data_IF_953736835084
#
_entry.id   IF_953736835084
#
_cell.length_a   1.000
_cell.length_b   1.000
_cell.length_c   1.000
_cell.angle_alpha   90.00
_cell.angle_beta   90.00
_cell.angle_gamma   90.00
#
_symmetry.space_group_name_H-M   'P 1'
#
loop_
_entity.id
_entity.type
_entity.pdbx_description
1 polymer ?
#
# COMPACT_ATOMS: atom_id res chain seq x y z
N UNK A 1 -31.74 -20.69 -16.34
CA UNK A 1 -29.97 -20.59 -15.45
C UNK A 1 -29.37 -19.21 -15.12
N UNK A 2 -29.55 -19.13 -14.07
CA UNK A 2 -29.12 -17.69 -13.69
C UNK A 2 -28.40 -18.12 -11.86
N UNK A 3 -27.27 -17.54 -12.39
CA UNK A 3 -26.01 -17.58 -11.51
C UNK A 3 -26.10 -17.27 -10.66
N UNK A 4 -26.57 -17.25 -9.64
CA UNK A 4 -27.00 -16.41 -8.18
C UNK A 4 -25.77 -16.21 -7.70
N UNK A 5 -25.13 -14.35 -7.79
CA UNK A 5 -24.35 -13.90 -7.09
C UNK A 5 -24.43 -14.22 -5.27
N UNK A 6 -23.56 -14.99 -4.67
CA UNK A 6 -23.50 -15.13 -3.40
C UNK A 6 -23.39 -13.91 -2.86
N UNK A 7 -24.10 -13.33 -2.26
CA UNK A 7 -23.70 -12.40 -1.14
C UNK A 7 -22.69 -13.18 -0.07
N UNK A 8 -21.21 -12.71 -0.23
CA UNK A 8 -20.19 -13.00 0.85
C UNK A 8 -19.86 -12.14 1.91
N UNK A 9 -20.96 -12.15 2.67
CA UNK A 9 -20.63 -10.94 3.99
C UNK A 9 -19.29 -11.60 4.38
N UNK A 10 -18.13 -11.58 4.22
CA UNK A 10 -16.74 -11.76 4.57
C UNK A 10 -16.67 -11.04 5.94
N UNK A 11 -17.32 -11.55 7.16
CA UNK A 11 -16.21 -10.86 8.60
C UNK A 11 -14.99 -11.63 8.26
N UNK A 12 -14.45 -10.76 8.30
CA UNK A 12 -13.05 -11.08 8.82
C UNK A 12 -12.43 -9.86 9.77
N UNK A 13 -12.94 -11.39 10.89
CA UNK A 13 -12.36 -10.57 11.92
C UNK A 13 -10.81 -10.01 11.74
N UNK A 14 -10.58 -8.82 11.98
CA UNK A 14 -9.20 -7.73 11.88
C UNK A 14 -8.79 -7.97 13.37
N UNK A 15 -8.07 -9.06 13.96
CA UNK A 15 -7.37 -9.04 14.90
C UNK A 15 -5.82 -8.05 14.31
N UNK A 16 -6.50 -6.73 14.19
CA UNK A 16 -5.23 -5.74 14.49
C UNK A 16 -5.95 -4.38 14.94
N UNK A 17 -6.00 -4.61 16.61
CA UNK A 17 -5.89 -3.50 17.61
C UNK A 17 -4.89 -4.61 18.05
N UNK A 18 -3.90 -2.90 17.78
CA UNK A 18 -2.76 -3.04 18.92
C UNK A 18 -1.53 -3.08 18.00
N UNK A 19 -0.97 -2.16 17.77
CA UNK A 19 0.57 -1.52 17.11
C UNK A 19 0.17 -1.87 15.49
N UNK A 20 0.77 -0.77 14.90
CA UNK A 20 1.22 -0.35 13.40
C UNK A 20 0.00 -0.76 12.21
N UNK A 21 -0.55 0.43 12.14
CA UNK A 21 -1.51 -0.19 10.84
C UNK A 21 -1.01 -0.26 9.33
N UNK A 22 -1.71 -1.27 9.33
CA UNK A 22 -1.74 -1.75 8.06
C UNK A 22 -2.78 -0.94 7.17
N UNK A 23 -2.30 0.06 5.93
CA UNK A 23 -3.26 0.46 5.47
C UNK A 23 -3.56 -0.32 4.56
N UNK A 24 -4.91 -1.15 4.44
CA UNK A 24 -5.22 -2.10 3.41
C UNK A 24 -5.96 -1.07 2.43
N UNK A 25 -5.26 -0.74 1.36
CA UNK A 25 -6.24 -0.29 0.34
C UNK A 25 -7.17 -0.45 -0.16
N UNK A 26 -8.37 -1.23 0.25
CA UNK A 26 -9.56 -0.95 -0.12
C UNK A 26 -10.21 -0.18 -0.25
N UNK A 27 -10.63 0.22 -2.12
CA UNK A 27 -11.12 0.52 -2.54
C UNK A 27 -9.79 2.03 -3.45
N UNK A 28 -10.04 1.90 -4.70
CA UNK A 28 -8.98 3.24 -5.52
C UNK A 28 -10.31 4.06 -6.40
N UNK A 29 -10.12 4.79 -5.58
CA UNK A 29 -11.12 6.59 -5.62
C UNK A 29 -10.25 7.80 -5.05
N UNK A 30 -9.51 7.46 -4.94
CA UNK A 30 -8.25 8.61 -4.73
C UNK A 30 -7.58 8.93 -6.89
N UNK A 31 -8.41 9.88 -7.30
CA UNK A 31 -7.77 10.51 -8.34
C UNK A 31 -6.87 11.77 -8.00
N UNK A 32 -5.61 11.61 -8.70
CA UNK A 32 -4.69 12.87 -8.75
C UNK A 32 -5.30 14.53 -9.09
N UNK A 33 -6.60 14.34 -9.31
CA UNK A 33 -7.17 15.84 -9.90
C UNK A 33 -8.42 16.34 -8.66
N UNK A 34 -8.68 15.27 -7.69
CA UNK A 34 -9.13 15.47 -6.70
C UNK A 34 -9.21 16.81 -5.82
N UNK A 35 -8.61 18.49 -6.54
CA UNK A 35 -8.38 19.35 -6.04
C UNK A 35 -10.23 19.95 -5.09
N UNK A 36 -10.45 19.20 -3.77
CA UNK A 36 -10.87 19.52 -3.01
C UNK A 36 -12.18 18.64 -2.43
N UNK A 37 -12.39 18.55 -1.00
CA UNK A 37 -13.19 17.96 -0.19
C UNK A 37 -13.28 16.63 -0.25
N UNK A 38 -12.64 16.24 -0.40
CA UNK A 38 -12.37 14.71 0.37
C UNK A 38 -11.59 14.54 1.54
N UNK A 39 -12.55 13.93 2.50
CA UNK A 39 -12.79 13.91 4.49
C UNK A 39 -11.56 13.04 4.35
N UNK A 40 -11.62 12.33 3.68
CA UNK A 40 -11.13 10.95 3.41
C UNK A 40 -9.27 11.23 2.99
N UNK A 41 -9.09 12.01 2.13
CA UNK A 41 -7.53 12.57 1.74
C UNK A 41 -7.11 13.79 2.98
N UNK A 42 -7.89 14.20 3.50
CA UNK A 42 -7.82 15.16 4.94
C UNK A 42 -7.16 14.29 5.91
N UNK A 43 -7.80 13.65 6.02
CA UNK A 43 -7.65 12.11 6.95
C UNK A 43 -6.05 11.25 7.04
N UNK A 44 -6.03 11.15 5.40
CA UNK A 44 -4.55 10.30 5.21
C UNK A 44 -3.66 11.16 5.30
N UNK A 45 -3.63 12.57 4.81
CA UNK A 45 -2.71 13.33 4.54
C UNK A 45 -2.15 14.10 6.00
N UNK A 46 -3.36 14.22 6.99
CA UNK A 46 -3.28 14.18 8.61
C UNK A 46 -2.67 13.35 9.14
N UNK A 47 -2.57 11.87 8.64
CA UNK A 47 -1.63 10.51 9.28
C UNK A 47 -0.30 10.99 8.85
N UNK A 48 -0.15 10.97 7.45
CA UNK A 48 1.15 11.47 6.83
C UNK A 48 2.22 12.21 7.38
N UNK A 49 1.48 13.26 7.48
CA UNK A 49 1.93 14.68 8.31
C UNK A 49 2.35 14.23 9.83
N UNK A 50 1.37 13.29 10.27
CA UNK A 50 1.61 13.71 11.78
C UNK A 50 3.01 13.50 12.42
N UNK A 51 3.36 14.48 13.25
CA UNK A 51 4.55 14.87 13.94
C UNK A 51 5.02 13.54 14.56
N UNK A 52 4.14 12.79 15.03
CA UNK A 52 4.49 11.53 16.18
C UNK A 52 4.31 10.03 15.10
N UNK A 53 4.12 10.56 13.66
CA UNK A 53 3.74 8.83 12.92
C UNK A 53 5.24 8.27 12.78
N UNK A 54 4.89 6.92 14.15
CA UNK A 54 6.12 5.83 13.83
C UNK A 54 5.86 5.34 12.95
N UNK A 55 6.76 4.91 12.08
CA UNK A 55 7.05 3.41 11.12
C UNK A 55 6.73 2.35 11.67
N UNK A 56 6.12 1.51 11.68
CA UNK A 56 5.96 0.08 12.21
C UNK A 56 7.20 -0.11 12.25
N UNK A 57 7.93 -1.08 13.74
CA UNK A 57 8.61 -2.05 13.71
C UNK A 57 9.20 -2.77 12.56
N UNK A 58 10.26 -3.53 12.21
CA UNK A 58 10.79 -3.85 10.82
C UNK A 58 10.35 -5.39 11.03
N UNK A 59 10.29 -6.02 12.44
CA UNK A 59 9.68 -7.40 12.60
C UNK A 59 7.81 -7.29 12.17
N UNK A 60 7.44 -6.39 12.32
CA UNK A 60 6.00 -6.25 12.40
C UNK A 60 5.61 -5.70 10.75
N UNK A 61 6.57 -5.10 9.87
CA UNK A 61 6.54 -5.30 8.56
C UNK A 61 6.57 -6.81 7.99
N UNK A 62 7.58 -7.59 8.49
CA UNK A 62 8.13 -8.56 8.01
C UNK A 62 7.12 -9.77 8.18
N UNK A 63 6.51 -9.62 9.42
CA UNK A 63 5.19 -10.28 9.84
C UNK A 63 3.60 -9.90 9.16
N UNK A 64 3.91 -9.28 8.56
CA UNK A 64 3.03 -9.31 7.45
C UNK A 64 3.01 -9.61 6.08
N UNK A 65 3.69 -9.45 5.84
CA UNK A 65 4.91 -10.26 4.49
C UNK A 65 4.77 -11.47 4.73
N UNK A 66 5.32 -12.06 5.23
CA UNK A 66 5.21 -13.61 6.25
C UNK A 66 4.10 -13.97 6.25
N UNK A 67 2.78 -13.39 6.24
CA UNK A 67 1.47 -13.50 6.53
C UNK A 67 1.46 -13.91 5.38
N UNK A 68 1.70 -14.03 4.04
CA UNK A 68 1.14 -14.66 2.47
C UNK A 68 1.66 -16.25 2.64
N UNK A 69 0.45 -16.43 2.42
CA UNK A 69 0.21 -17.99 2.27
C UNK A 69 0.05 -18.61 1.45
N UNK A 70 0.02 -19.86 1.20
CA UNK A 70 -0.68 -20.69 -0.47
C UNK A 70 -1.91 -20.45 -0.06
N UNK A 71 -3.24 -19.78 1.10
CA UNK A 71 -4.45 -19.99 1.19
C UNK A 71 -4.77 -18.16 0.63
N UNK A 72 -3.72 -17.36 0.96
CA UNK A 72 -3.77 -16.37 1.08
C UNK A 72 -2.70 -15.40 0.34
N UNK A 73 -2.73 -15.51 -0.86
CA UNK A 73 -1.38 -14.91 -1.68
C UNK A 73 -1.28 -13.81 -1.61
N UNK A 74 -0.18 -13.15 -2.25
CA UNK A 74 -0.17 -12.13 -2.70
C UNK A 74 0.07 -12.07 -4.21
N UNK A 75 -0.94 -11.18 -4.62
CA UNK A 75 -1.44 -11.12 -6.12
C UNK A 75 -0.09 -10.43 -6.69
N UNK A 76 0.70 -9.68 -6.46
CA UNK A 76 1.75 -9.45 -6.63
C UNK A 76 3.28 -9.00 -5.86
N UNK A 77 4.71 -9.50 -5.69
CA UNK A 77 5.33 -8.99 -4.59
C UNK A 77 6.77 -8.25 -6.05
N UNK A 78 6.87 -6.99 -5.44
CA UNK A 78 7.64 -6.14 -5.93
C UNK A 78 8.64 -6.23 -5.28
N UNK A 79 10.11 -6.05 -6.11
CA UNK A 79 11.47 -6.35 -5.55
C UNK A 79 12.37 -4.70 -5.98
N UNK A 80 12.82 -4.09 -4.72
CA UNK A 80 12.80 -2.83 -4.93
C UNK A 80 12.06 -1.70 -4.63
N UNK A 81 12.16 -0.85 -3.89
CA UNK A 81 11.61 0.46 -3.53
C UNK A 81 11.81 1.65 -4.28
N UNK A 82 12.83 1.81 -5.21
CA UNK A 82 13.10 2.70 -6.32
C UNK A 82 11.86 3.27 -6.99
N UNK A 83 12.16 4.27 -7.92
CA UNK A 83 10.96 5.11 -8.35
C UNK A 83 10.15 4.18 -9.49
N UNK A 84 10.90 3.19 -10.12
CA UNK A 84 10.09 2.40 -11.01
C UNK A 84 8.78 1.11 -10.03
N UNK A 85 9.92 0.52 -8.92
CA UNK A 85 9.08 -0.36 -7.64
C UNK A 85 8.04 0.14 -7.46
N UNK A 86 7.90 1.24 -6.75
CA UNK A 86 6.74 1.85 -6.15
C UNK A 86 5.63 2.95 -7.15
N UNK A 87 6.22 2.69 -8.18
CA UNK A 87 5.20 2.73 -9.31
C UNK A 87 4.22 2.11 -9.51
N UNK A 88 4.88 0.72 -9.69
CA UNK A 88 4.53 -0.82 -10.34
C UNK A 88 3.83 -1.01 -9.05
N UNK A 89 4.35 -0.85 -7.71
CA UNK A 89 3.48 -1.21 -6.94
C UNK A 89 2.21 -0.77 -6.61
N UNK A 90 1.79 1.18 -7.02
CA UNK A 90 0.92 1.97 -6.86
C UNK A 90 -0.37 1.54 -7.87
N UNK A 91 0.48 1.19 -8.95
CA UNK A 91 -0.67 0.85 -10.44
C UNK A 91 -0.91 -0.72 -9.67
N UNK A 92 -0.53 -1.60 -9.43
CA UNK A 92 -0.92 -2.56 -9.11
C UNK A 92 -2.16 -2.89 -7.99
N UNK A 93 -1.79 -1.60 -6.74
CA UNK A 93 -2.63 -1.43 -5.54
C UNK A 93 -3.64 -0.44 -6.12
N UNK A 94 -3.86 0.49 -6.96
CA UNK A 94 -5.05 1.07 -7.39
C UNK A 94 -5.88 -0.08 -8.56
N UNK A 95 -5.61 -1.07 -8.90
CA UNK A 95 -6.11 -2.19 -9.67
C UNK A 95 -7.05 -3.10 -9.01
N UNK A 96 -6.73 -2.61 -7.14
CA UNK A 96 -7.20 -3.91 -6.45
C UNK A 96 -6.49 -5.32 -5.66
N UNK A 97 -5.52 -5.15 -6.33
CA UNK A 97 -4.66 -5.99 -6.38
C UNK A 97 -3.71 -6.47 -4.95
N UNK A 98 -3.34 -7.64 -4.17
CA UNK A 98 -2.96 -7.52 -2.64
C UNK A 98 -1.31 -7.37 -3.31
N UNK A 99 -0.86 -6.54 -2.83
CA UNK A 99 0.69 -6.14 -2.78
C UNK A 99 1.29 -6.36 -2.14
N UNK A 100 2.59 -6.83 -2.15
CA UNK A 100 4.14 -7.24 -1.28
C UNK A 100 5.27 -5.92 -1.93
N UNK A 101 6.02 -5.22 -1.09
CA UNK A 101 7.22 -4.49 -1.99
C UNK A 101 8.46 -4.81 -0.82
N UNK A 102 9.26 -5.08 -1.13
CA UNK A 102 10.67 -5.35 -0.41
C UNK A 102 11.54 -4.62 -1.05
N UNK A 103 12.36 -3.58 0.26
CA UNK A 103 13.21 -2.96 -0.07
C UNK A 103 14.47 -3.72 0.51
N UNK A 104 16.04 -3.26 0.15
CA UNK A 104 16.96 -4.01 0.77
C UNK A 104 17.70 -2.67 1.70
N UNK A 105 17.50 -1.59 1.50
CA UNK A 105 17.83 -0.39 2.07
C UNK A 105 16.82 0.38 2.80
N UNK A 106 17.11 1.80 2.05
CA UNK A 106 15.61 2.87 2.62
C UNK A 106 15.20 2.88 0.88
N UNK A 107 14.08 3.10 1.12
CA UNK A 107 13.00 3.86 -0.51
C UNK A 107 13.76 4.26 -0.94
N UNK A 108 13.72 4.74 -2.24
CA UNK A 108 14.65 5.27 -3.32
C UNK A 108 15.84 5.24 -3.08
N UNK A 109 16.43 4.76 -2.03
CA UNK A 109 18.01 4.98 -1.77
C UNK A 109 19.18 4.20 -2.81
N UNK A 110 18.35 3.54 -3.63
CA UNK A 110 19.67 3.58 -5.01
C UNK A 110 19.82 4.82 -6.26
N UNK A 111 19.23 4.42 -7.40
CA UNK A 111 19.60 5.82 -8.13
C UNK A 111 18.56 6.44 -8.34
N UNK A 112 17.81 5.90 -8.05
CA UNK A 112 16.49 6.95 -8.03
C UNK A 112 16.44 8.26 -7.03
N UNK A 113 17.57 8.74 -5.96
CA UNK A 113 17.76 9.40 -5.08
C UNK A 113 19.01 10.55 -5.76
N UNK A 114 19.46 9.88 -6.82
CA UNK A 114 20.91 10.19 -7.09
C UNK A 114 21.18 10.61 -8.17
N UNK A 115 19.78 11.08 -8.95
CA UNK A 115 19.16 12.01 -10.21
C UNK A 115 19.78 13.70 -10.13
N UNK A 116 19.41 14.00 -11.14
CA UNK A 116 19.38 15.60 -11.66
C UNK A 116 18.12 16.20 -10.91
N UNK A 117 16.98 15.95 -10.41
CA UNK A 117 16.18 15.88 -10.07
C UNK A 117 15.27 16.99 -11.05
N UNK A 118 15.59 16.76 -11.96
CA UNK A 118 14.95 17.33 -13.30
C UNK A 118 13.80 16.75 -14.46
N UNK A 119 12.42 16.97 -14.35
CA UNK A 119 11.67 16.11 -15.39
C UNK A 119 12.01 16.96 -16.35
N UNK A 120 12.35 15.99 -17.54
CA UNK A 120 12.51 16.39 -18.70
C UNK A 120 11.87 15.45 -20.02
N UNK A 121 11.62 16.52 -21.28
CA UNK A 121 10.96 15.31 -22.22
C UNK A 121 12.19 15.14 -23.30
#
# INVERSE_FOLDING_TARGET
MTRLRKLGTVTVTAIAAVYGGAVILHDPLISASDYGGNHRLEALRKKVHHPGAVVPAREAQQSVLAAACKSNPLDVLVIGGGATGSGAALDAVTRGLSVGLVEREDFAAGTSSRSTKLLHG
#
